data_IF_618878770838
#
_entry.id   IF_618878770838
#
_cell.length_a   1.000
_cell.length_b   1.000
_cell.length_c   1.000
_cell.angle_alpha   90.00
_cell.angle_beta   90.00
_cell.angle_gamma   90.00
#
_symmetry.space_group_name_H-M   'P 1'
#
loop_
_entity.id
_entity.type
_entity.pdbx_description
1 polymer ?
#
# COMPACT_ATOMS: atom_id res chain seq x y z
N UNK A 1 59.07 -9.19 -36.77
CA UNK A 1 58.56 -7.23 -36.76
C UNK A 1 57.59 -7.17 -36.87
N UNK A 2 56.24 -7.33 -36.72
CA UNK A 2 56.09 -6.28 -35.38
C UNK A 2 55.16 -6.70 -34.72
N UNK A 3 54.90 -6.43 -32.56
CA UNK A 3 54.49 -7.14 -32.25
C UNK A 3 53.05 -7.07 -31.69
N UNK A 4 52.30 -8.07 -31.24
CA UNK A 4 51.09 -8.04 -30.91
C UNK A 4 50.55 -6.86 -29.78
N UNK A 5 49.06 -6.85 -29.78
CA UNK A 5 48.49 -5.89 -28.91
C UNK A 5 47.01 -6.42 -28.62
N UNK A 6 46.85 -7.13 -27.64
CA UNK A 6 45.66 -7.08 -26.79
C UNK A 6 44.64 -6.39 -26.37
N UNK A 7 43.55 -6.36 -26.49
CA UNK A 7 42.17 -5.33 -26.40
C UNK A 7 41.13 -6.36 -26.76
N UNK A 8 40.24 -7.45 -26.33
CA UNK A 8 39.62 -7.02 -24.83
C UNK A 8 38.87 -8.17 -24.41
N UNK A 9 39.23 -8.26 -22.79
CA UNK A 9 38.76 -8.76 -22.12
C UNK A 9 37.15 -8.80 -22.11
N UNK A 10 36.35 -9.92 -22.17
CA UNK A 10 34.86 -9.95 -21.83
C UNK A 10 34.56 -9.99 -20.38
N UNK A 11 34.69 -8.93 -19.89
CA UNK A 11 34.60 -8.91 -18.47
C UNK A 11 32.76 -8.25 -18.62
N UNK A 12 32.06 -9.37 -17.72
CA UNK A 12 30.95 -8.76 -16.93
C UNK A 12 29.61 -7.74 -17.79
N UNK A 13 29.21 -8.15 -18.46
CA UNK A 13 27.18 -7.65 -18.02
C UNK A 13 26.97 -8.11 -16.91
N UNK A 14 27.30 -7.78 -15.88
CA UNK A 14 26.46 -7.50 -14.49
C UNK A 14 25.27 -6.23 -14.65
N UNK A 15 24.08 -6.95 -14.20
CA UNK A 15 22.81 -6.26 -14.18
C UNK A 15 22.76 -4.97 -14.15
N UNK A 16 22.81 -4.35 -15.63
CA UNK A 16 21.98 -2.66 -15.21
C UNK A 16 20.49 -3.00 -14.61
N UNK A 17 20.09 -2.52 -13.16
CA UNK A 17 19.24 -2.21 -12.94
C UNK A 17 18.82 -0.52 -13.56
N UNK A 18 17.99 -0.51 -14.52
CA UNK A 18 17.81 0.81 -15.41
C UNK A 18 16.85 1.87 -13.84
N UNK A 19 17.93 2.58 -13.45
CA UNK A 19 17.57 3.68 -13.09
C UNK A 19 16.50 4.63 -13.88
N UNK A 20 15.20 4.39 -13.66
CA UNK A 20 14.23 5.03 -14.35
C UNK A 20 14.52 6.56 -13.90
N UNK A 21 14.83 7.53 -15.05
CA UNK A 21 14.83 9.11 -14.56
C UNK A 21 13.38 9.18 -14.85
N UNK A 22 13.21 10.53 -13.61
CA UNK A 22 11.52 11.03 -14.15
C UNK A 22 10.59 11.48 -14.94
N UNK A 23 11.53 11.36 -16.18
CA UNK A 23 10.96 12.08 -17.40
C UNK A 23 10.75 11.14 -18.09
N UNK A 24 10.15 9.72 -17.83
CA UNK A 24 10.17 8.80 -18.37
C UNK A 24 8.53 7.84 -18.06
N UNK A 25 8.33 8.89 -17.35
CA UNK A 25 6.19 8.57 -16.53
C UNK A 25 5.69 9.78 -17.32
N UNK A 26 4.55 8.24 -17.72
CA UNK A 26 3.34 9.00 -18.64
C UNK A 26 2.56 9.68 -17.95
N UNK A 27 1.74 11.04 -17.70
CA UNK A 27 0.65 11.35 -16.84
C UNK A 27 -0.68 10.61 -16.76
N UNK A 28 -1.44 10.08 -15.81
CA UNK A 28 -2.50 9.39 -15.67
C UNK A 28 -3.79 9.35 -16.35
N UNK A 29 -4.76 8.83 -16.44
CA UNK A 29 -6.21 9.10 -16.79
C UNK A 29 -6.63 9.47 -15.48
N UNK A 30 -7.69 10.53 -15.78
CA UNK A 30 -8.48 10.88 -14.49
C UNK A 30 -9.04 10.01 -13.44
N UNK A 31 -8.47 10.26 -11.73
CA UNK A 31 -9.10 10.01 -11.18
C UNK A 31 -10.53 9.29 -11.11
N UNK A 32 -11.42 8.38 -11.61
CA UNK A 32 -12.54 8.09 -11.07
C UNK A 32 -12.36 7.45 -10.15
N UNK A 33 -13.00 7.06 -9.08
CA UNK A 33 -13.34 6.64 -7.53
C UNK A 33 -12.88 4.97 -7.47
N UNK A 34 -12.17 4.54 -8.60
CA UNK A 34 -11.28 3.16 -8.57
C UNK A 34 -9.67 3.57 -7.87
N UNK A 35 -9.61 5.02 -7.36
CA UNK A 35 -8.24 4.92 -6.56
C UNK A 35 -8.40 5.48 -5.48
N UNK A 36 -9.57 5.96 -5.12
CA UNK A 36 -10.01 6.20 -3.86
C UNK A 36 -10.87 5.98 -3.43
N UNK A 37 -10.87 4.09 -2.49
CA UNK A 37 -11.90 3.44 -2.72
C UNK A 37 -12.60 3.63 -0.97
N UNK A 38 -13.75 3.85 -0.52
CA UNK A 38 -14.39 4.28 0.28
C UNK A 38 -14.78 3.17 1.47
N UNK A 39 -15.15 2.01 0.17
CA UNK A 39 -16.50 1.11 0.94
C UNK A 39 -15.41 -0.13 -0.19
N UNK A 40 -15.06 -1.07 0.10
CA UNK A 40 -14.72 -2.54 -0.07
C UNK A 40 -15.56 -3.35 0.49
N UNK A 41 -16.24 -4.29 -0.24
CA UNK A 41 -17.40 -5.77 -0.30
C UNK A 41 -16.65 -7.01 -0.40
N UNK A 42 -17.34 -8.27 -0.13
CA UNK A 42 -16.69 -9.60 -0.18
C UNK A 42 -17.25 -9.16 -1.83
N UNK A 43 -16.78 -9.63 -2.75
CA UNK A 43 -17.26 -10.22 -4.29
C UNK A 43 -16.26 -9.44 -4.84
N UNK A 44 -15.85 -7.70 -4.73
CA UNK A 44 -15.32 -6.67 -5.54
C UNK A 44 -13.75 -7.19 -5.84
N UNK A 45 -13.95 -6.71 -6.96
CA UNK A 45 -12.46 -6.55 -7.51
C UNK A 45 -12.33 -5.19 -7.37
N UNK A 46 -10.65 -5.42 -7.14
CA UNK A 46 -10.06 -4.25 -6.72
C UNK A 46 -8.46 -3.99 -7.88
N UNK A 47 -8.33 -2.89 -8.78
CA UNK A 47 -7.49 -2.80 -9.35
C UNK A 47 -6.40 -3.30 -9.05
N UNK A 48 -5.11 -4.36 -9.43
CA UNK A 48 -3.81 -4.26 -8.65
C UNK A 48 -2.52 -4.50 -9.58
N UNK A 49 -3.20 -3.87 -10.60
CA UNK A 49 -2.25 -3.66 -11.95
C UNK A 49 -2.16 -4.26 -13.67
N UNK A 50 -1.36 -3.83 -14.05
CA UNK A 50 -1.59 -4.18 -15.73
C UNK A 50 -0.27 -4.97 -15.84
N UNK A 51 -0.01 -6.00 -16.62
CA UNK A 51 1.29 -6.59 -17.36
C UNK A 51 2.16 -5.43 -18.30
N UNK A 52 3.13 -5.86 -18.40
CA UNK A 52 4.08 -4.80 -18.76
C UNK A 52 4.64 -5.85 -20.27
N UNK A 53 3.72 -7.03 -20.32
CA UNK A 53 4.58 -7.87 -21.48
C UNK A 53 3.31 -8.29 -21.91
N UNK A 54 1.40 -8.57 -21.25
CA UNK A 54 0.37 -8.79 -22.35
C UNK A 54 -0.25 -8.24 -21.71
N UNK A 55 -1.80 -7.93 -22.89
CA UNK A 55 -2.93 -7.47 -22.22
C UNK A 55 -3.34 -7.67 -21.45
N UNK A 56 -3.09 -8.48 -20.34
CA UNK A 56 -3.92 -9.04 -19.01
C UNK A 56 -3.49 -7.77 -17.78
N UNK A 57 -5.25 -7.68 -17.29
CA UNK A 57 -5.38 -6.50 -16.29
C UNK A 57 -5.67 -7.71 -15.13
N UNK A 58 -4.54 -7.24 -13.86
CA UNK A 58 -4.47 -7.63 -12.55
C UNK A 58 -5.53 -7.36 -11.71
N UNK A 59 -6.51 -8.19 -10.83
CA UNK A 59 -7.27 -7.73 -9.98
C UNK A 59 -7.35 -8.40 -8.62
N UNK A 60 -7.25 -7.16 -7.76
CA UNK A 60 -7.55 -8.23 -6.24
C UNK A 60 -8.72 -9.04 -5.82
N UNK A 61 -9.09 -9.93 -5.99
CA UNK A 61 -10.85 -10.41 -5.35
C UNK A 61 -11.06 -10.30 -4.09
N UNK A 62 -11.62 -9.79 -3.55
CA UNK A 62 -12.35 -9.31 -2.18
C UNK A 62 -13.01 -10.99 -1.70
N UNK A 63 -12.56 -11.73 -1.21
CA UNK A 63 -12.84 -12.74 -0.23
C UNK A 63 -12.80 -12.80 0.72
N UNK A 64 -13.22 -11.58 1.56
CA UNK A 64 -13.39 -11.50 2.78
C UNK A 64 -14.02 -12.51 4.01
N UNK A 65 -15.13 -13.35 3.42
CA UNK A 65 -15.34 -13.99 3.88
C UNK A 65 -14.64 -15.67 4.10
N UNK A 66 -13.49 -16.13 3.80
CA UNK A 66 -12.40 -16.83 3.46
C UNK A 66 -11.47 -16.29 5.00
N UNK A 67 -11.87 -15.42 5.27
CA UNK A 67 -10.75 -14.91 6.64
C UNK A 67 -12.25 -14.75 8.14
N UNK A 68 -13.73 -14.83 7.85
CA UNK A 68 -14.69 -14.23 8.86
C UNK A 68 -13.91 -15.70 10.55
N UNK A 69 -13.23 -16.70 10.42
CA UNK A 69 -13.26 -16.84 11.33
C UNK A 69 -11.95 -16.27 12.14
N UNK A 70 -11.08 -16.08 11.82
CA UNK A 70 -9.76 -15.12 12.07
C UNK A 70 -10.05 -13.74 12.26
N UNK A 71 -11.29 -13.01 11.70
CA UNK A 71 -11.22 -12.11 12.31
C UNK A 71 -12.74 -12.04 12.85
N UNK A 72 -13.31 -13.13 13.75
CA UNK A 72 -14.26 -13.16 14.45
C UNK A 72 -14.37 -12.78 15.60
N UNK A 73 -12.99 -12.40 16.29
CA UNK A 73 -12.32 -11.64 17.87
C UNK A 73 -12.13 -10.50 17.45
N UNK A 74 -12.56 -9.76 15.97
CA UNK A 74 -12.29 -8.48 15.70
C UNK A 74 -13.49 -7.59 15.79
N UNK A 75 -13.85 -6.76 17.03
CA UNK A 75 -14.88 -6.54 16.91
C UNK A 75 -14.99 -5.00 18.21
N UNK A 76 -15.94 -3.98 17.84
CA UNK A 76 -15.26 -2.73 18.55
C UNK A 76 -15.52 -3.24 20.15
N UNK A 77 -15.99 -3.80 20.55
CA UNK A 77 -15.85 -4.37 22.22
C UNK A 77 -14.44 -4.73 23.42
N UNK A 78 -14.19 -6.02 22.34
CA UNK A 78 -12.86 -6.21 21.98
C UNK A 78 -11.79 -5.19 22.02
N UNK A 79 -11.92 -4.38 21.10
CA UNK A 79 -10.66 -3.71 20.37
C UNK A 79 -10.63 -2.64 22.29
N UNK A 80 -11.91 -2.15 22.06
CA UNK A 80 -12.00 -1.38 23.43
C UNK A 80 -11.24 -1.71 24.71
N UNK A 81 -11.82 -2.87 24.87
CA UNK A 81 -11.42 -3.44 26.38
C UNK A 81 -9.52 -3.71 26.32
N UNK A 82 -9.39 -3.90 24.74
CA UNK A 82 -7.68 -3.84 24.86
C UNK A 82 -6.80 -2.84 24.42
N UNK A 83 -7.72 -1.90 24.54
CA UNK A 83 -7.72 -0.26 24.45
C UNK A 83 -6.98 0.04 25.72
N UNK A 84 -8.18 -0.01 27.24
CA UNK A 84 -8.32 0.42 28.14
C UNK A 84 -7.76 -0.11 28.98
N UNK A 85 -7.39 -1.95 29.23
CA UNK A 85 -6.45 -2.29 29.36
C UNK A 85 -4.66 -2.12 28.68
N UNK A 86 -4.30 -1.04 28.31
CA UNK A 86 -2.51 -0.27 27.88
C UNK A 86 -3.00 0.87 28.40
N UNK A 87 -2.18 0.95 29.23
CA UNK A 87 -1.68 2.34 29.95
C UNK A 87 -0.18 3.16 28.60
N UNK A 88 0.08 2.15 28.03
CA UNK A 88 1.23 2.63 27.06
C UNK A 88 0.66 3.38 26.27
N UNK A 89 -0.33 4.01 25.86
CA UNK A 89 -0.78 4.82 24.87
C UNK A 89 -0.80 6.79 24.99
N UNK A 90 -1.47 6.72 26.65
CA UNK A 90 -0.96 7.86 27.28
C UNK A 90 0.11 8.47 27.48
N UNK A 91 1.56 7.36 28.04
CA UNK A 91 2.47 7.56 28.03
C UNK A 91 3.18 8.18 26.21
N UNK A 92 2.99 6.94 25.16
CA UNK A 92 3.85 7.70 24.01
C UNK A 92 3.04 8.84 23.28
N UNK A 93 1.64 9.07 23.54
CA UNK A 93 0.86 10.46 22.84
C UNK A 93 0.26 11.50 24.15
N UNK A 94 1.06 11.82 25.05
CA UNK A 94 0.34 12.38 26.20
C UNK A 94 -0.25 13.89 26.11
N UNK A 95 -0.14 14.36 24.38
CA UNK A 95 -1.04 15.51 23.87
C UNK A 95 -1.92 15.89 23.40
N UNK A 96 -2.33 13.73 23.21
CA UNK A 96 -3.36 13.37 22.21
C UNK A 96 -4.60 13.07 22.82
N UNK A 97 -5.89 13.25 22.07
CA UNK A 97 -7.16 12.87 22.61
C UNK A 97 -7.41 11.13 22.61
N UNK A 98 -7.77 10.75 23.32
CA UNK A 98 -8.26 9.28 23.42
C UNK A 98 -8.85 8.94 22.45
N UNK A 99 -9.61 9.28 21.51
CA UNK A 99 -10.32 9.77 20.36
C UNK A 99 -9.40 8.65 19.33
N UNK A 100 -7.90 10.09 19.52
CA UNK A 100 -6.79 9.76 18.46
C UNK A 100 -6.53 8.41 18.49
N UNK A 101 -5.77 8.63 19.78
CA UNK A 101 -5.09 7.36 20.55
C UNK A 101 -6.26 5.53 20.23
N UNK A 102 -6.95 5.36 20.26
CA UNK A 102 -8.23 4.75 19.90
C UNK A 102 -7.71 3.98 18.49
N UNK A 103 -7.86 5.26 17.39
CA UNK A 103 -7.68 4.88 16.16
C UNK A 103 -6.64 4.83 16.08
N UNK A 104 -5.39 5.28 16.25
CA UNK A 104 -3.95 4.12 16.23
C UNK A 104 -3.69 2.50 17.02
N UNK A 105 -4.43 2.72 17.90
CA UNK A 105 -4.63 1.36 18.50
C UNK A 105 -5.72 0.43 17.00
N UNK A 106 -6.23 0.80 16.44
CA UNK A 106 -7.18 0.48 15.84
C UNK A 106 -6.34 0.03 14.65
N UNK A 107 -5.64 0.64 14.27
CA UNK A 107 -4.67 0.72 13.21
C UNK A 107 -3.26 -0.58 13.61
N UNK A 108 -3.03 -0.43 14.48
CA UNK A 108 -2.05 -1.02 15.03
C UNK A 108 -2.31 -2.76 14.97
N UNK A 109 -4.14 -2.69 15.24
CA UNK A 109 -4.46 -4.26 15.58
C UNK A 109 -4.71 -4.57 14.54
N UNK A 110 -5.71 -3.71 13.49
CA UNK A 110 -5.31 -3.91 11.67
C UNK A 110 -4.63 -4.40 11.01
N UNK A 111 -3.06 -3.59 11.55
CA UNK A 111 -2.40 -4.30 10.39
C UNK A 111 -1.65 -5.53 11.00
N UNK A 112 -1.91 -5.90 12.63
CA UNK A 112 -1.62 -7.44 13.04
C UNK A 112 -2.65 -8.28 12.40
N UNK A 113 -3.64 -8.02 12.41
CA UNK A 113 -4.65 -8.97 12.08
C UNK A 113 -4.19 -9.62 10.04
N UNK A 114 -3.62 -7.83 9.59
CA UNK A 114 -3.40 -8.68 8.19
C UNK A 114 -2.10 -9.37 8.32
N UNK A 115 -1.07 -9.30 9.13
CA UNK A 115 0.41 -10.32 9.33
C UNK A 115 -0.34 -11.13 9.54
N UNK A 116 -1.24 -11.32 10.46
CA UNK A 116 -1.67 -12.94 10.78
C UNK A 116 -2.00 -14.00 10.01
N UNK A 117 -2.90 -12.77 9.20
CA UNK A 117 -4.01 -13.54 7.76
C UNK A 117 -3.19 -13.65 6.56
N UNK A 118 -2.07 -12.80 6.21
CA UNK A 118 -1.35 -13.02 4.96
C UNK A 118 0.18 -13.54 5.38
N UNK A 119 0.60 -13.66 6.48
CA UNK A 119 1.58 -14.02 6.91
C UNK A 119 2.72 -12.81 6.38
N UNK A 120 3.84 -12.56 6.07
CA UNK A 120 4.95 -11.77 5.73
C UNK A 120 4.26 -11.17 4.27
N UNK A 121 4.39 -9.78 4.12
CA UNK A 121 4.48 -8.94 2.90
C UNK A 121 5.85 -9.78 2.03
N UNK A 122 5.71 -9.88 1.03
CA UNK A 122 6.70 -10.29 -0.24
C UNK A 122 6.83 -8.96 -0.73
N UNK A 123 8.43 -8.57 -0.75
CA UNK A 123 9.37 -7.38 -1.25
C UNK A 123 9.12 -7.02 -2.17
N UNK A 124 8.69 -7.85 -3.08
CA UNK A 124 8.78 -8.31 -4.78
C UNK A 124 8.21 -7.05 -5.27
N UNK A 125 9.49 -6.22 -6.44
CA UNK A 125 8.38 -4.89 -6.94
C UNK A 125 7.31 -5.77 -7.75
N UNK A 126 5.96 -4.48 -8.51
CA UNK A 126 4.83 -4.67 -9.02
C UNK A 126 4.98 -5.56 -10.29
N UNK A 127 5.97 -5.53 -10.88
CA UNK A 127 6.11 -6.36 -11.92
C UNK A 127 6.19 -7.90 -11.78
N UNK A 128 6.81 -8.27 -10.31
CA UNK A 128 7.01 -9.41 -10.29
C UNK A 128 5.70 -9.91 -9.16
N UNK A 129 5.10 -9.00 -8.87
CA UNK A 129 3.19 -9.47 -8.10
C UNK A 129 2.53 -10.07 -9.51
N UNK A 130 2.54 -9.23 -10.43
CA UNK A 130 2.05 -10.02 -11.86
C UNK A 130 1.85 -11.49 -11.95
N UNK A 131 3.40 -11.86 -11.92
CA UNK A 131 3.48 -13.32 -12.15
C UNK A 131 2.33 -14.65 -11.39
N UNK A 132 2.05 -13.54 -10.01
CA UNK A 132 1.33 -14.27 -9.54
C UNK A 132 -0.32 -14.56 -9.48
N UNK A 133 -0.50 -13.55 -10.64
CA UNK A 133 -2.12 -13.49 -11.11
C UNK A 133 -2.23 -14.40 -11.97
N UNK A 134 -1.08 -14.54 -12.76
CA UNK A 134 -1.45 -15.54 -13.99
C UNK A 134 -2.26 -16.68 -13.70
N UNK A 135 -1.57 -17.57 -12.65
CA UNK A 135 -2.21 -18.87 -12.39
C UNK A 135 -4.10 -18.49 -12.51
N UNK A 136 -4.89 -17.17 -12.34
CA UNK A 136 -5.47 -16.73 -11.61
C UNK A 136 -6.49 -15.97 -13.22
N UNK A 137 -5.90 -16.69 -13.99
CA UNK A 137 -6.95 -16.04 -15.38
C UNK A 137 -8.23 -16.40 -15.44
N UNK A 138 -8.87 -15.45 -15.75
CA UNK A 138 -10.63 -15.51 -15.59
C UNK A 138 -11.01 -16.10 -17.32
N UNK A 139 -11.19 -17.24 -17.65
CA UNK A 139 -12.14 -17.93 -18.41
C UNK A 139 -12.86 -16.69 -19.59
N UNK A 140 -12.14 -16.62 -20.97
CA UNK A 140 -13.10 -16.08 -21.78
C UNK A 140 -12.64 -14.05 -21.54
N UNK A 141 -11.77 -14.40 -20.26
CA UNK A 141 -11.45 -12.46 -20.01
C UNK A 141 -9.90 -12.52 -20.27
N UNK A 142 -9.37 -11.03 -20.21
CA UNK A 142 -8.24 -10.23 -20.59
C UNK A 142 -7.83 -9.94 -19.15
N UNK A 143 -8.20 -10.61 -17.99
CA UNK A 143 -8.00 -10.07 -16.80
C UNK A 143 -7.53 -11.67 -16.39
N UNK A 144 -6.65 -11.01 -14.93
CA UNK A 144 -6.94 -12.33 -13.60
C UNK A 144 -6.93 -11.52 -12.45
N UNK A 145 -8.07 -12.50 -12.09
CA UNK A 145 -8.19 -12.00 -10.48
C UNK A 145 -8.07 -13.16 -9.36
N UNK A 146 -7.06 -12.61 -8.67
CA UNK A 146 -6.71 -13.26 -7.46
C UNK A 146 -7.68 -12.83 -6.23
N UNK A 147 -7.67 -14.41 -5.66
CA UNK A 147 -8.28 -14.15 -4.36
C UNK A 147 -7.72 -13.64 -3.25
N UNK A 148 -7.86 -13.10 -2.07
CA UNK A 148 -7.35 -12.72 -0.91
C UNK A 148 -6.32 -13.49 -0.55
N UNK A 149 -7.55 -14.97 -0.54
CA UNK A 149 -7.07 -15.92 0.79
C UNK A 149 -6.10 -16.73 -0.27
N UNK A 150 -5.93 -16.85 -1.88
CA UNK A 150 -4.39 -16.80 -2.39
C UNK A 150 -3.29 -16.30 -1.91
N UNK A 151 -3.03 -15.14 -1.55
CA UNK A 151 -2.03 -14.24 -0.67
C UNK A 151 -1.39 -14.66 0.07
N UNK A 152 -1.69 -15.48 0.78
CA UNK A 152 -0.99 -16.29 1.89
C UNK A 152 0.17 -16.45 1.87
N UNK A 153 1.11 -15.71 2.28
CA UNK A 153 2.77 -16.14 2.35
C UNK A 153 3.19 -15.14 0.83
N UNK A 154 2.45 -14.45 -0.12
CA UNK A 154 2.68 -14.06 -0.97
C UNK A 154 2.08 -12.54 -1.62
N UNK A 155 1.93 -11.80 -0.37
CA UNK A 155 0.94 -10.96 -0.67
C UNK A 155 1.93 -9.52 -0.66
N UNK A 156 1.45 -7.98 -1.03
CA UNK A 156 1.10 -7.18 -1.46
C UNK A 156 1.00 -5.76 -0.66
N UNK A 157 1.32 -4.85 -1.26
CA UNK A 157 1.03 -3.46 -0.13
C UNK A 157 -0.54 -3.37 -0.10
N UNK A 158 -1.05 -3.96 -1.23
CA UNK A 158 -2.95 -4.01 -1.80
C UNK A 158 -3.50 -5.43 -0.85
N UNK A 159 -3.03 -6.33 -1.17
CA UNK A 159 -4.12 -7.31 -0.16
C UNK A 159 -3.39 -6.87 1.54
N UNK A 160 -2.42 -6.37 1.60
CA UNK A 160 -2.45 -5.57 3.59
C UNK A 160 -3.35 -4.77 3.29
N UNK A 161 -3.28 -3.57 2.50
CA UNK A 161 -4.84 -2.75 2.62
C UNK A 161 -5.56 -2.94 2.91
N UNK A 162 -6.10 -4.15 1.89
CA UNK A 162 -7.53 -4.76 1.78
C UNK A 162 -7.97 -5.51 3.12
N UNK A 163 -7.28 -6.63 3.53
CA UNK A 163 -7.62 -7.41 5.09
C UNK A 163 -7.46 -6.08 6.57
N UNK A 164 -6.55 -5.09 6.33
CA UNK A 164 -6.67 -3.83 7.40
C UNK A 164 -7.80 -3.38 7.31
N UNK A 165 -8.05 -3.00 6.30
CA UNK A 165 -9.44 -1.83 6.20
C UNK A 165 -10.44 -2.82 6.38
N UNK A 166 -10.62 -4.12 5.65
CA UNK A 166 -11.77 -4.95 6.72
C UNK A 166 -11.74 -5.23 7.80
N UNK A 167 -10.59 -5.44 8.48
CA UNK A 167 -9.80 -4.99 9.63
C UNK A 167 -10.63 -3.92 10.53
N UNK A 168 -10.54 -3.31 10.20
CA UNK A 168 -11.08 -1.60 10.82
C UNK A 168 -12.24 -1.34 10.69
N UNK A 169 -12.74 -1.59 9.56
CA UNK A 169 -14.23 -1.97 9.63
C UNK A 169 -15.23 -2.41 10.52
N UNK A 170 -14.61 -3.84 10.64
CA UNK A 170 -15.43 -4.76 12.01
C UNK A 170 -14.85 -3.87 13.14
N UNK A 171 -13.67 -3.14 13.53
CA UNK A 171 -13.69 -2.43 14.83
C UNK A 171 -14.33 -0.99 14.67
N UNK A 172 -15.32 -1.22 13.67
CA UNK A 172 -16.31 0.23 13.65
C UNK A 172 -15.37 2.06 13.59
N UNK A 173 -14.28 1.48 12.84
CA UNK A 173 -13.18 2.37 12.48
C UNK A 173 -13.58 3.00 10.18
N UNK A 174 -14.12 4.03 10.42
CA UNK A 174 -13.66 3.67 8.60
C UNK A 174 -12.85 4.32 8.47
N UNK A 175 -12.23 4.07 6.84
CA UNK A 175 -10.97 4.08 6.79
C UNK A 175 -11.55 3.58 4.76
N UNK A 176 -10.66 4.25 4.03
CA UNK A 176 -10.70 4.27 2.70
C UNK A 176 -9.31 3.95 2.53
N UNK A 177 -9.77 2.87 1.10
CA UNK A 177 -8.32 2.25 0.44
C UNK A 177 -8.12 3.28 -0.56
N UNK A 178 -6.80 3.93 -0.67
CA UNK A 178 -6.19 4.35 -1.46
C UNK A 178 -4.72 4.11 -2.12
N UNK A 179 -5.12 3.61 -3.53
CA UNK A 179 -3.99 3.14 -4.53
C UNK A 179 -3.42 4.74 -5.31
N UNK A 180 -2.41 4.80 -4.76
CA UNK A 180 -1.63 5.80 -5.46
C UNK A 180 0.22 5.35 -5.73
N UNK A 181 0.71 6.17 -5.37
CA UNK A 181 2.23 6.36 -5.43
C UNK A 181 2.69 6.28 -3.50
N UNK A 182 4.32 6.40 -2.96
CA UNK A 182 5.00 6.39 -2.29
C UNK A 182 6.29 6.95 -2.56
N UNK A 183 6.95 7.90 -2.17
CA UNK A 183 8.53 8.21 -2.16
C UNK A 183 8.85 8.53 -1.35
N UNK A 184 10.06 8.35 -0.80
CA UNK A 184 11.21 8.40 0.17
C UNK A 184 11.99 9.59 -0.24
N UNK A 185 12.02 10.37 0.85
CA UNK A 185 12.52 11.93 0.02
C UNK A 185 13.87 11.66 -0.02
N UNK A 186 14.84 10.64 0.85
CA UNK A 186 16.37 10.49 1.01
C UNK A 186 16.64 9.85 -0.83
N UNK A 187 15.85 8.69 -0.78
CA UNK A 187 16.12 8.13 -2.32
C UNK A 187 15.68 8.72 -3.41
N UNK A 188 14.25 9.45 -3.47
CA UNK A 188 13.57 10.21 -4.26
C UNK A 188 13.30 8.66 -5.15
N UNK A 189 13.28 7.56 -4.85
CA UNK A 189 12.47 6.40 -5.31
C UNK A 189 10.53 6.65 -5.14
N UNK A 190 10.69 6.19 -6.28
CA UNK A 190 9.14 6.01 -6.06
C UNK A 190 8.26 4.69 -6.77
N UNK A 191 7.41 4.19 -5.98
CA UNK A 191 6.66 3.31 -6.27
C UNK A 191 5.63 3.26 -5.67
N UNK A 192 4.94 2.34 -7.06
CA UNK A 192 3.59 2.24 -6.70
C UNK A 192 2.56 1.34 -5.28
N UNK A 193 1.62 2.27 -4.52
CA UNK A 193 1.54 1.42 -3.13
C UNK A 193 0.54 1.68 -3.02
N UNK A 194 -0.14 0.91 -2.09
CA UNK A 194 -1.62 1.27 -1.43
C UNK A 194 -1.81 1.52 -0.23
N UNK A 195 -2.35 2.15 0.81
CA UNK A 195 -2.03 2.52 2.03
C UNK A 195 -3.56 3.14 2.37
N UNK A 196 -4.08 3.39 3.18
CA UNK A 196 -5.26 3.66 3.86
C UNK A 196 -5.60 4.48 4.59
N UNK A 197 -6.25 5.59 4.34
CA UNK A 197 -7.15 7.04 4.76
C UNK A 197 -7.70 6.97 6.05
N UNK A 198 -7.80 7.82 6.84
CA UNK A 198 -8.68 7.69 8.41
C UNK A 198 -9.24 8.96 8.39
N UNK A 199 -9.86 9.21 8.87
CA UNK A 199 -10.50 10.57 9.54
C UNK A 199 -10.80 11.76 8.30
N UNK A 200 -11.72 11.57 7.29
CA UNK A 200 -11.61 12.44 6.86
C UNK A 200 -10.45 12.50 5.65
N UNK A 201 -9.16 11.42 5.68
CA UNK A 201 -7.97 12.30 5.14
C UNK A 201 -7.17 12.89 6.00
N UNK A 202 -7.50 13.08 7.46
CA UNK A 202 -6.04 13.44 8.31
C UNK A 202 -5.40 12.37 8.93
N UNK A 203 -5.37 11.64 8.46
CA UNK A 203 -4.33 10.45 9.01
C UNK A 203 -4.48 9.30 7.61
N UNK A 204 -2.84 9.01 7.36
CA UNK A 204 -2.56 8.00 6.63
C UNK A 204 -2.33 6.84 7.25
N UNK A 205 -2.73 6.04 7.01
CA UNK A 205 -1.92 4.71 7.55
C UNK A 205 -1.44 3.71 6.76
N UNK A 206 -0.30 3.14 7.10
CA UNK A 206 0.09 1.86 5.84
C UNK A 206 0.57 0.73 6.49
N UNK A 207 -0.19 -0.20 6.00
CA UNK A 207 -0.46 -1.53 6.94
C UNK A 207 1.30 -2.44 6.68
N UNK A 208 1.81 -1.83 5.75
CA UNK A 208 3.34 -2.62 4.96
C UNK A 208 4.00 -2.44 6.14
N UNK A 209 4.37 -0.74 6.29
CA UNK A 209 5.42 0.11 7.39
C UNK A 209 5.31 -0.30 9.11
N UNK A 210 4.18 -1.06 9.10
CA UNK A 210 3.70 -1.16 10.52
C UNK A 210 4.33 -2.88 10.64
N UNK A 211 3.82 -3.76 9.95
CA UNK A 211 4.01 -5.20 9.72
C UNK A 211 5.55 -5.61 10.20
N UNK A 212 6.56 -4.80 9.96
CA UNK A 212 7.63 -5.00 9.29
C UNK A 212 8.35 -5.04 10.87
N UNK A 213 7.54 -4.30 11.52
CA UNK A 213 8.16 -3.52 13.08
C UNK A 213 8.00 -5.05 14.01
N UNK A 214 8.85 -5.74 13.90
CA UNK A 214 8.84 -7.49 14.73
C UNK A 214 8.17 -7.27 16.22
N UNK A 215 8.48 -6.12 16.61
CA UNK A 215 8.32 -6.10 18.65
C UNK A 215 7.28 -4.86 18.81
N UNK A 216 6.95 -3.86 17.71
CA UNK A 216 7.29 -2.22 18.03
C UNK A 216 6.01 -1.69 17.66
N UNK A 217 4.78 -1.56 19.04
CA UNK A 217 4.39 -0.14 19.18
C UNK A 217 5.51 0.54 19.53
N UNK A 218 5.04 1.73 18.52
CA UNK A 218 3.92 2.19 18.41
C UNK A 218 3.71 1.69 16.43
N UNK A 219 2.42 1.81 15.70
CA UNK A 219 2.60 1.29 14.59
C UNK A 219 3.07 2.94 13.67
N UNK A 220 3.42 2.45 12.49
CA UNK A 220 3.28 3.72 11.98
C UNK A 220 2.03 4.59 10.79
N UNK A 221 1.72 5.80 11.52
CA UNK A 221 0.68 6.20 11.13
C UNK A 221 1.16 7.85 10.97
N UNK A 222 0.50 8.23 9.90
CA UNK A 222 1.46 9.33 8.98
C UNK A 222 -0.04 10.47 9.48
N UNK A 223 0.84 11.75 9.76
CA UNK A 223 -0.33 13.26 9.34
C UNK A 223 0.08 13.92 8.66
N UNK A 224 -0.65 13.99 7.42
CA UNK A 224 -0.53 14.45 6.31
C UNK A 224 -0.76 16.00 6.56
N UNK A 225 -0.04 16.93 5.72
CA UNK A 225 0.46 18.41 5.80
C UNK A 225 -0.93 19.29 5.16
N UNK A 226 -1.63 17.96 4.83
CA UNK A 226 -3.47 18.54 4.48
C UNK A 226 -4.00 17.22 4.31
N UNK A 227 -5.40 17.71 4.36
CA UNK A 227 -6.24 15.91 4.48
C UNK A 227 -6.09 16.00 3.06
N UNK A 228 -6.14 14.22 3.59
CA UNK A 228 -5.83 13.68 2.16
C UNK A 228 -6.79 13.28 1.34
N UNK A 229 -7.68 13.75 0.54
CA UNK A 229 -8.97 13.61 0.13
C UNK A 229 -9.25 13.26 -1.15
N UNK A 230 -9.62 12.78 -2.18
CA UNK A 230 -10.49 12.72 -3.56
C UNK A 230 -9.90 14.19 -3.77
N UNK A 231 -9.91 14.92 -3.57
CA UNK A 231 -10.19 16.39 -4.30
C UNK A 231 -8.88 16.90 -3.85
N UNK A 232 -7.54 16.29 -2.63
CA UNK A 232 -6.48 16.90 -2.95
C UNK A 232 -5.50 15.77 -3.21
N UNK A 233 -5.82 14.75 -3.94
CA UNK A 233 -5.14 13.64 -4.42
C UNK A 233 -5.52 14.10 -5.89
N UNK A 234 -6.74 14.77 -6.05
CA UNK A 234 -7.33 15.78 -7.63
C UNK A 234 -6.21 16.79 -7.90
N UNK A 235 -5.19 16.33 -8.81
CA UNK A 235 -4.41 17.22 -9.40
C UNK A 235 -3.45 16.84 -10.21
N UNK A 236 -3.65 16.99 -11.55
CA UNK A 236 -2.09 16.91 -12.89
C UNK A 236 -1.14 17.90 -12.63
N UNK A 237 -0.11 17.35 -12.59
CA UNK A 237 0.55 18.73 -13.28
C UNK A 237 1.32 17.90 -14.64
N UNK A 238 0.35 19.29 -15.74
CA UNK A 238 1.31 19.11 -17.01
C UNK A 238 2.77 19.19 -17.65
N UNK A 239 3.36 18.88 -16.55
CA UNK A 239 4.55 18.68 -17.19
C UNK A 239 5.77 17.44 -16.47
N UNK A 240 4.90 16.34 -16.55
CA UNK A 240 5.01 15.11 -16.42
C UNK A 240 6.12 14.88 -14.41
N UNK A 241 5.63 15.76 -13.91
CA UNK A 241 5.85 15.89 -12.63
C UNK A 241 4.60 14.74 -11.94
N UNK A 242 4.98 14.44 -10.84
CA UNK A 242 4.28 13.31 -9.92
C UNK A 242 2.59 14.11 -10.00
N UNK A 243 1.68 13.85 -9.37
CA UNK A 243 0.23 14.35 -9.51
C UNK A 243 0.13 14.81 -7.87
N UNK A 244 -0.52 15.66 -7.43
CA UNK A 244 -0.38 16.45 -6.04
C UNK A 244 0.25 15.38 -5.06
N UNK A 245 1.39 15.76 -4.56
CA UNK A 245 2.16 15.21 -3.30
C UNK A 245 1.85 16.07 -2.22
N UNK A 246 1.30 15.12 -0.99
CA UNK A 246 1.15 15.25 0.11
C UNK A 246 2.18 15.02 1.10
N UNK A 247 3.03 15.81 1.85
CA UNK A 247 3.89 15.32 2.94
C UNK A 247 3.15 15.04 3.76
N UNK A 248 3.68 13.58 4.33
CA UNK A 248 3.31 13.05 5.31
C UNK A 248 4.16 12.61 6.34
N UNK A 249 4.05 12.97 7.81
CA UNK A 249 4.96 12.90 9.03
C UNK A 249 4.69 11.60 9.89
N UNK A 250 4.91 10.85 10.14
CA UNK A 250 5.04 9.67 11.32
C UNK A 250 4.82 10.09 12.71
N UNK A 251 4.01 9.97 12.79
CA UNK A 251 3.33 10.89 14.67
C UNK A 251 4.79 10.65 15.42
N UNK A 252 5.25 9.30 15.62
CA UNK A 252 6.08 8.61 16.62
C UNK A 252 7.76 9.08 16.60
N UNK A 253 8.10 8.83 14.73
CA UNK A 253 9.53 8.90 14.72
C UNK A 253 9.48 10.02 14.02
N UNK A 254 9.01 11.02 13.94
CA UNK A 254 9.08 12.24 12.91
C UNK A 254 9.83 11.84 11.44
N UNK A 255 9.91 10.76 10.78
CA UNK A 255 9.95 10.62 9.38
C UNK A 255 9.01 11.04 8.47
N UNK A 256 9.33 11.65 7.83
CA UNK A 256 8.71 12.15 6.32
C UNK A 256 8.75 11.16 5.37
N UNK A 257 7.45 10.91 4.84
CA UNK A 257 7.26 10.10 3.78
C UNK A 257 6.05 10.97 2.53
N UNK A 258 6.38 11.35 1.05
CA UNK A 258 5.46 11.41 0.38
C UNK A 258 4.21 10.48 -0.02
N UNK A 259 3.25 10.72 -0.31
CA UNK A 259 2.02 10.51 -0.74
C UNK A 259 1.65 11.32 -1.67
N UNK A 260 1.07 10.43 -2.90
CA UNK A 260 -0.05 11.13 -3.88
C UNK A 260 -0.56 9.64 -4.68
N UNK A 261 -1.54 10.69 -6.05
CA UNK A 261 -2.22 10.08 -6.69
C UNK A 261 -1.63 9.56 -7.71
N UNK A 262 -0.10 8.97 -7.62
CA UNK A 262 0.51 8.46 -8.84
C UNK A 262 0.44 6.93 -8.80
N UNK A 263 -0.34 6.52 -10.34
CA UNK A 263 0.35 5.13 -11.03
C UNK A 263 0.52 5.47 -12.57
N UNK A 264 1.59 6.43 -12.85
CA UNK A 264 1.69 6.37 -14.33
C UNK A 264 2.27 5.68 -14.95
N UNK A 265 1.50 4.68 -15.41
CA UNK A 265 1.77 3.58 -16.82
C UNK A 265 0.75 4.20 -18.22
N UNK A 266 1.80 5.06 -19.25
CA UNK A 266 1.02 5.02 -20.21
C UNK A 266 2.22 4.59 -21.17
N UNK A 267 2.23 3.99 -22.28
CA UNK A 267 2.91 3.21 -23.42
C UNK A 267 2.80 4.43 -24.69
N UNK A 268 4.11 4.95 -25.12
CA UNK A 268 4.49 4.88 -26.59
C UNK A 268 4.60 3.10 -26.41
#
# INVERSE_FOLDING_TARGET
MTEPGEVSRLTQDQGKTSLRTLADMVPLTPYNEEFYIQRVNDGDLVFAGKSHTSPLTYFAECDFQSFDSLLSRITPGITEELFTGQEKFADVLPGQTDDFRRTVHACWRAARAAKHILKNPTMKNAAAVGAGYENYRVPGEKYCAKPLSASVGDATCLDYALVAHRALEKMGKPSAVVIGARADPVTRSIEEHTFLVLDSGNLVFDPTLTVHQDKCWPPWVLEPESPLTVDTLQNLAADGSFGHKISCTDIFSGATLLYGSGTGWTLD
#
